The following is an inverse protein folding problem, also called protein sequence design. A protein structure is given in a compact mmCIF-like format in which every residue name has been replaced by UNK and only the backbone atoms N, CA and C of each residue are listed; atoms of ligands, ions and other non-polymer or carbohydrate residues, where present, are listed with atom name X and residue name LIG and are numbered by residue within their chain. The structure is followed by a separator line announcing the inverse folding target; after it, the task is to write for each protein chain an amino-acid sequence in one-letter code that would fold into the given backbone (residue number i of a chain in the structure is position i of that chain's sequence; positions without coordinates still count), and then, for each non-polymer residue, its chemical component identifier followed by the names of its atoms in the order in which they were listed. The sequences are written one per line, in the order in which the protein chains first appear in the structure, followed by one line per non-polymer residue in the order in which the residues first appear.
data_IF_424061568909
#
_entry.id   IF_424061568909
#
_cell.length_a   1.000
_cell.length_b   1.000
_cell.length_c   1.000
_cell.angle_alpha   90.00
_cell.angle_beta   90.00
_cell.angle_gamma   90.00
#
_symmetry.space_group_name_H-M   'P 1'
#
loop_
_entity.id
_entity.type
_entity.pdbx_description
1 polymer ?
#
# COMPACT_ATOMS: atom_id res chain seq x y z
N UNK A 1 -17.17 13.35 6.39
CA UNK A 1 -17.25 13.45 5.20
C UNK A 1 -16.55 12.01 4.57
N UNK A 2 -17.93 11.28 4.15
CA UNK A 2 -17.37 9.99 3.34
C UNK A 2 -16.38 9.92 2.04
N UNK A 3 -16.51 10.94 1.68
CA UNK A 3 -15.30 11.33 0.26
C UNK A 3 -14.34 11.79 0.39
N UNK A 4 -13.70 12.03 1.98
CA UNK A 4 -12.17 12.43 1.89
C UNK A 4 -11.54 11.53 2.58
N UNK A 5 -11.69 10.58 2.98
CA UNK A 5 -11.44 9.19 3.50
C UNK A 5 -11.37 8.26 2.51
N UNK A 6 -11.99 7.95 1.31
CA UNK A 6 -12.09 7.36 -0.11
C UNK A 6 -11.00 7.89 -0.96
N UNK A 7 -10.94 9.38 -1.15
CA UNK A 7 -9.67 10.02 -1.64
C UNK A 7 -8.53 9.66 -1.48
N UNK A 8 -8.21 9.45 -0.12
CA UNK A 8 -7.24 9.39 0.58
C UNK A 8 -6.70 7.70 0.16
N UNK A 9 -7.75 6.89 0.31
CA UNK A 9 -7.43 5.78 0.23
C UNK A 9 -6.90 5.34 -1.33
N UNK A 10 -7.68 5.54 -2.13
CA UNK A 10 -7.37 5.61 -3.49
C UNK A 10 -5.76 6.12 -3.80
N UNK A 11 -5.39 7.20 -3.21
CA UNK A 11 -4.06 7.76 -3.33
C UNK A 11 -2.99 6.99 -2.82
N UNK A 12 -3.66 6.60 -1.13
CA UNK A 12 -2.25 5.28 -0.54
C UNK A 12 -1.96 4.15 -1.40
N UNK A 13 -3.47 3.70 -2.14
CA UNK A 13 -3.12 2.49 -2.97
C UNK A 13 -2.38 2.98 -4.30
N UNK A 14 -2.64 3.95 -5.34
CA UNK A 14 -2.04 4.50 -6.25
C UNK A 14 -0.38 4.57 -6.04
N UNK A 15 -0.43 5.61 -4.83
CA UNK A 15 1.53 5.28 -4.20
C UNK A 15 2.10 4.06 -4.27
N UNK A 16 1.11 3.29 -3.17
CA UNK A 16 2.13 1.83 -3.32
C UNK A 16 2.22 1.15 -4.35
N UNK A 17 1.45 1.28 -5.59
CA UNK A 17 1.66 0.42 -6.93
C UNK A 17 2.59 1.00 -7.69
N UNK A 18 2.68 2.93 -7.61
CA UNK A 18 3.36 3.18 -8.24
C UNK A 18 4.66 2.95 -7.57
N UNK A 19 5.24 3.09 -6.38
CA UNK A 19 6.29 2.28 -5.66
C UNK A 19 6.18 0.65 -6.01
N UNK A 20 5.77 -0.36 -6.17
CA UNK A 20 5.71 -1.44 -6.25
C UNK A 20 6.28 -1.53 -8.09
N UNK A 21 5.17 -0.70 -9.29
CA UNK A 21 5.99 -1.05 -10.77
C UNK A 21 7.43 -0.33 -11.09
N UNK A 22 7.74 0.64 -10.03
CA UNK A 22 8.94 1.74 -9.67
C UNK A 22 10.16 0.42 -9.36
N UNK A 23 10.20 -0.03 -8.61
CA UNK A 23 10.93 -1.34 -7.79
C UNK A 23 10.69 -2.01 -9.26
N UNK A 24 10.18 -2.64 -9.77
CA UNK A 24 9.78 -3.96 -10.62
C UNK A 24 10.67 -3.46 -11.96
N UNK A 25 10.33 -1.97 -12.95
CA UNK A 25 10.96 -1.78 -13.51
C UNK A 25 12.30 -1.17 -13.59
N UNK A 26 12.97 -1.02 -12.43
CA UNK A 26 14.64 -0.22 -12.24
C UNK A 26 14.84 -1.98 -12.54
N UNK A 27 14.35 -3.45 -11.54
CA UNK A 27 14.55 -4.61 -11.03
C UNK A 27 14.86 -4.72 -12.85
N UNK A 28 13.70 -5.08 -14.05
CA UNK A 28 14.17 -4.90 -15.23
C UNK A 28 15.22 -4.66 -15.97
N UNK A 29 15.39 -3.40 -15.56
CA UNK A 29 16.74 -2.45 -16.25
C UNK A 29 18.72 -2.96 -15.37
N UNK A 30 18.53 -3.25 -14.39
CA UNK A 30 19.37 -3.69 -13.25
C UNK A 30 19.80 -5.13 -13.99
N UNK A 31 18.80 -5.76 -14.43
CA UNK A 31 19.17 -7.43 -14.78
C UNK A 31 19.63 -6.94 -16.58
N UNK A 32 19.42 -5.72 -17.35
CA UNK A 32 19.93 -5.43 -18.91
C UNK A 32 18.67 -6.42 -20.01
N UNK A 33 17.62 -6.45 -19.30
CA UNK A 33 17.01 -7.71 -19.93
C UNK A 33 15.45 -6.50 -20.79
N UNK A 34 15.88 -6.39 -22.10
CA UNK A 34 14.84 -5.42 -23.34
C UNK A 34 14.22 -6.51 -23.99
N UNK A 35 13.06 -6.42 -24.21
CA UNK A 35 12.30 -7.17 -24.92
C UNK A 35 12.58 -6.43 -26.54
N UNK A 36 13.08 -7.53 -27.50
CA UNK A 36 13.31 -6.56 -28.78
C UNK A 36 11.94 -6.88 -29.81
N UNK A 37 10.93 -6.30 -30.10
CA UNK A 37 9.75 -7.14 -30.48
C UNK A 37 10.30 -7.08 -32.48
N UNK A 38 11.35 -6.63 -32.55
CA UNK A 38 11.71 -6.91 -33.83
C UNK A 38 12.04 -8.33 -34.14
N UNK A 39 12.44 -9.17 -32.99
CA UNK A 39 12.85 -10.34 -32.94
C UNK A 39 12.56 -11.57 -32.24
N UNK A 40 11.60 -10.60 -31.41
CA UNK A 40 10.56 -11.68 -30.82
C UNK A 40 11.67 -12.40 -29.24
N UNK A 41 12.53 -11.56 -29.24
CA UNK A 41 13.82 -12.45 -28.11
C UNK A 41 14.07 -11.31 -27.27
N UNK A 42 14.55 -11.77 -25.98
CA UNK A 42 15.09 -10.82 -25.08
C UNK A 42 16.19 -10.64 -24.81
N UNK A 43 17.10 -9.42 -25.59
CA UNK A 43 17.99 -9.05 -25.90
C UNK A 43 18.90 -8.82 -24.54
N UNK A 44 20.13 -8.86 -24.26
CA UNK A 44 20.34 -7.99 -23.57
C UNK A 44 20.90 -6.42 -23.96
N UNK A 45 20.75 -5.62 -23.38
CA UNK A 45 21.19 -3.83 -23.59
C UNK A 45 22.51 -3.75 -22.97
N UNK A 46 23.87 -3.57 -23.72
CA UNK A 46 24.93 -2.75 -22.87
C UNK A 46 23.78 -1.49 -22.75
N UNK A 47 23.88 -1.55 -21.52
CA UNK A 47 23.98 -0.05 -20.50
C UNK A 47 25.09 0.40 -20.31
N UNK A 48 25.20 2.34 -20.70
CA UNK A 48 26.16 2.75 -20.26
C UNK A 48 26.28 2.67 -19.02
N UNK A 49 27.88 2.16 -18.13
CA UNK A 49 28.31 1.94 -17.02
C UNK A 49 27.86 3.27 -16.06
N UNK A 50 27.44 4.43 -16.44
CA UNK A 50 26.70 5.43 -15.89
C UNK A 50 25.59 5.51 -15.67
N UNK A 51 24.35 4.75 -16.92
CA UNK A 51 23.08 4.05 -16.33
C UNK A 51 23.23 3.05 -15.45
N UNK A 52 23.71 1.86 -15.66
CA UNK A 52 24.01 1.24 -14.77
C UNK A 52 23.94 1.49 -12.74
N UNK A 53 25.21 2.60 -12.78
CA UNK A 53 25.11 3.34 -11.50
C UNK A 53 24.30 4.00 -10.93
N UNK A 54 23.06 4.89 -11.69
CA UNK A 54 21.93 5.73 -11.51
C UNK A 54 20.81 4.66 -11.55
N UNK A 55 20.91 3.58 -12.01
CA UNK A 55 19.24 2.62 -11.88
C UNK A 55 19.85 1.94 -10.53
N UNK A 56 20.97 1.62 -9.76
CA UNK A 56 21.16 1.26 -8.65
C UNK A 56 20.94 1.72 -7.46
N UNK A 57 21.56 3.23 -7.87
CA UNK A 57 21.09 4.15 -6.88
C UNK A 57 19.47 4.39 -6.40
N UNK A 58 18.94 4.36 -7.58
CA UNK A 58 17.47 4.75 -7.30
C UNK A 58 16.90 3.37 -7.05
N UNK A 59 17.34 2.19 -7.23
CA UNK A 59 17.03 1.05 -7.02
C UNK A 59 17.13 0.64 -5.41
N UNK A 60 18.53 1.45 -4.97
CA UNK A 60 18.51 0.91 -3.66
C UNK A 60 17.87 1.66 -2.44
N UNK A 61 17.70 2.99 -3.37
CA UNK A 61 16.87 4.12 -2.41
C UNK A 61 15.69 3.38 -2.34
N UNK A 62 14.68 2.51 -3.36
CA UNK A 62 13.51 2.38 -3.40
C UNK A 62 13.84 1.37 -2.33
N UNK A 63 14.73 0.34 -2.44
CA UNK A 63 14.59 -0.73 -1.57
C UNK A 63 14.72 -0.08 0.02
N UNK A 64 15.35 0.78 0.22
CA UNK A 64 15.26 0.94 1.76
C UNK A 64 14.44 1.95 1.87
N UNK A 65 13.78 2.68 0.75
CA UNK A 65 12.17 2.78 1.76
C UNK A 65 10.80 2.13 1.45
N UNK A 66 11.20 1.05 1.18
CA UNK A 66 10.26 0.37 1.10
C UNK A 66 9.52 -0.43 2.22
N UNK A 67 10.98 -1.07 3.25
CA UNK A 67 10.56 -1.19 4.82
C UNK A 67 9.78 0.23 5.67
N UNK A 68 9.78 1.12 5.09
CA UNK A 68 9.72 2.26 5.99
C UNK A 68 7.75 2.34 5.09
N UNK A 69 7.74 2.02 4.46
CA UNK A 69 6.12 2.24 3.48
C UNK A 69 5.39 1.08 4.03
N UNK A 70 6.14 0.14 4.62
CA UNK A 70 5.33 -1.07 4.37
C UNK A 70 5.19 -1.25 6.16
N UNK A 71 6.05 -0.71 7.10
CA UNK A 71 5.70 -0.51 8.53
C UNK A 71 5.01 0.89 9.00
N UNK A 72 4.50 2.21 7.91
CA UNK A 72 3.48 3.31 8.16
C UNK A 72 2.16 2.29 7.85
N UNK A 73 1.93 1.38 6.51
CA UNK A 73 0.56 0.82 6.18
C UNK A 73 0.11 0.21 7.33
N UNK A 74 1.07 -0.86 8.12
CA UNK A 74 0.96 -1.51 9.22
C UNK A 74 0.28 -1.18 10.07
N UNK A 75 0.88 -0.27 10.75
CA UNK A 75 0.61 0.80 11.85
C UNK A 75 -0.79 1.36 11.57
N UNK A 76 -1.03 2.02 10.54
CA UNK A 76 -2.06 3.13 10.23
C UNK A 76 -3.22 1.92 9.98
N UNK A 77 -3.49 0.69 9.21
CA UNK A 77 -3.98 0.09 9.38
C UNK A 77 -4.82 -0.39 10.75
N UNK A 78 -3.86 -0.91 11.23
CA UNK A 78 -4.10 -1.43 12.46
C UNK A 78 -4.53 -0.18 13.81
N UNK A 79 -4.35 1.02 13.95
CA UNK A 79 -4.84 2.07 14.37
C UNK A 79 -6.26 2.31 13.88
N UNK A 80 -6.90 2.26 12.36
CA UNK A 80 -7.83 2.19 11.99
C UNK A 80 -9.00 0.89 11.96
N UNK A 81 -8.41 -0.17 12.74
CA UNK A 81 -9.00 -1.37 12.92
C UNK A 81 -9.01 -1.59 13.83
N UNK A 82 -8.37 -0.71 15.15
CA UNK A 82 -8.62 -1.11 16.21
C UNK A 82 -9.47 0.43 16.92
N UNK A 83 -10.06 1.50 15.84
CA UNK A 83 -10.88 2.98 16.26
C UNK A 83 -12.25 1.90 15.49
N UNK A 84 -12.41 1.54 14.77
CA UNK A 84 -13.67 0.83 13.89
C UNK A 84 -13.88 0.31 14.88
N UNK A 85 -13.15 -0.93 15.14
CA UNK A 85 -13.49 -2.04 16.20
C UNK A 85 -13.73 -1.13 17.76
N UNK A 86 -12.85 -0.50 18.46
CA UNK A 86 -13.60 -0.18 19.75
C UNK A 86 -15.34 1.17 19.15
N UNK A 87 -15.56 1.81 18.46
CA UNK A 87 -16.66 2.01 17.80
C UNK A 87 -17.48 1.37 17.82
N UNK A 88 -17.34 0.04 17.06
CA UNK A 88 -18.60 -1.22 16.80
C UNK A 88 -18.81 -2.08 18.43
N UNK A 89 -17.90 -1.69 19.21
CA UNK A 89 -18.25 -2.54 20.64
C UNK A 89 -18.90 -1.76 21.49
N UNK A 90 -18.45 -0.34 21.30
CA UNK A 90 -19.45 0.60 22.00
C UNK A 90 -21.03 0.73 21.69
N UNK A 91 -21.20 0.53 20.23
CA UNK A 91 -22.22 0.70 20.05
C UNK A 91 -23.39 -0.64 19.73
N UNK A 92 -22.25 -1.68 20.26
CA UNK A 92 -23.47 -2.98 20.39
C UNK A 92 -23.46 -3.09 21.78
N UNK A 93 -22.62 -2.15 22.72
CA UNK A 93 -22.69 -2.38 24.42
C UNK A 93 -23.90 -1.48 24.61
N UNK A 94 -23.90 -0.47 23.89
CA UNK A 94 -25.28 0.65 23.98
C UNK A 94 -26.50 0.01 23.56
N UNK A 95 -26.52 -0.75 22.79
CA UNK A 95 -27.54 -1.48 22.16
C UNK A 95 -28.27 -2.19 22.84
N UNK A 96 -27.55 -2.86 23.31
CA UNK A 96 -27.82 -3.63 24.48
C UNK A 96 -28.59 -3.30 25.69
N UNK A 97 -28.29 -2.21 26.72
CA UNK A 97 -28.47 -1.48 27.44
C UNK A 97 -29.80 -1.15 26.66
N UNK A 98 -30.12 -0.30 25.70
CA UNK A 98 -31.67 -0.15 25.13
C UNK A 98 -32.16 -1.24 25.24
N UNK A 99 -32.20 -2.49 25.05
CA UNK A 99 -32.86 -3.59 24.51
C UNK A 99 -33.15 -4.34 25.84
N UNK A 100 -31.96 -4.12 26.75
CA UNK A 100 -32.72 -4.44 28.70
C UNK A 100 -33.27 -3.68 28.74
N UNK A 101 -33.47 -1.95 28.72
CA UNK A 101 -34.30 -1.31 29.44
C UNK A 101 -35.93 -1.18 29.06
N UNK A 102 -35.51 -1.29 27.64
CA UNK A 102 -36.97 -1.27 27.08
C UNK A 102 -38.20 -2.79 27.43
N UNK A 103 -37.15 -3.75 27.79
CA UNK A 103 -37.94 -5.12 28.14
C UNK A 103 -38.28 -4.70 29.58
N UNK A 104 -37.47 -4.26 30.43
CA UNK A 104 -37.66 -3.64 31.69
C UNK A 104 -39.17 -2.57 31.94
N UNK A 105 -39.05 -1.71 31.11
CA UNK A 105 -40.29 -1.21 31.16
C UNK A 105 -41.72 -1.56 30.63
N UNK A 106 -40.99 -2.54 29.60
CA UNK A 106 -42.45 -3.37 29.04
C UNK A 106 -43.26 -4.19 30.21
N UNK A 107 -42.47 -4.34 31.03
CA UNK A 107 -43.35 -5.59 32.34
C UNK A 107 -43.83 -4.18 33.15
#
# INVERSE_FOLDING_TARGET
PKYISWLQYLSWFRLTLLFYYGISSLWRVFRGRKYNPLRERVDSVELDSRQIFIATLFLMTLIFLAPTVLIYLIVFATLRFSVIGTKRALEILARIEDELITQIVAF
#
